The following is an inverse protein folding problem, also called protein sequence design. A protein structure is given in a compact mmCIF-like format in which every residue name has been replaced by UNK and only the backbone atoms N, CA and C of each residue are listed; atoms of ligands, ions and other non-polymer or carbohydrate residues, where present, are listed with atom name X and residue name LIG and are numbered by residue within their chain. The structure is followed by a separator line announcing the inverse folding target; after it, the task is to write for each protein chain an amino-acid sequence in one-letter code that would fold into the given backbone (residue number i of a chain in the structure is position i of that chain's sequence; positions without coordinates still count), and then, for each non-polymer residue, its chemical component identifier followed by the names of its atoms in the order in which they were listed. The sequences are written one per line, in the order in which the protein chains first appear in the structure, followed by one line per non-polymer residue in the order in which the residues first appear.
data_IF_483524532021
#
_entry.id   IF_483524532021
#
_cell.length_a   1.000
_cell.length_b   1.000
_cell.length_c   1.000
_cell.angle_alpha   90.00
_cell.angle_beta   90.00
_cell.angle_gamma   90.00
#
_symmetry.space_group_name_H-M   'P 1'
#
loop_
_entity.id
_entity.type
_entity.pdbx_description
1 polymer ?
#
# COMPACT_ATOMS: atom_id res chain seq x y z
N UNK A 1 0.50 -26.31 -3.98
CA UNK A 1 -0.25 -25.11 -3.74
C UNK A 1 -0.10 -24.12 -2.63
N UNK A 2 -0.10 -22.93 -2.97
CA UNK A 2 0.52 -22.15 -2.18
C UNK A 2 -0.37 -21.76 -0.60
N UNK A 3 0.08 -21.48 0.45
CA UNK A 3 -0.84 -21.15 1.54
C UNK A 3 -2.02 -19.75 1.54
N UNK A 4 -3.08 -20.61 1.97
CA UNK A 4 -4.58 -19.37 2.31
C UNK A 4 -3.84 -18.35 2.90
N UNK A 5 -4.55 -16.57 2.43
CA UNK A 5 -3.66 -16.04 3.24
C UNK A 5 -4.15 -15.69 4.92
N UNK A 6 -5.03 -16.71 5.19
CA UNK A 6 -5.85 -16.69 6.63
C UNK A 6 -4.85 -17.57 7.30
N UNK A 7 -3.99 -18.67 6.86
CA UNK A 7 -3.01 -19.53 7.26
C UNK A 7 -1.66 -18.83 7.41
N UNK A 8 -1.62 -17.89 6.61
CA UNK A 8 -0.25 -16.99 6.97
C UNK A 8 -0.34 -16.06 7.39
N UNK A 9 -1.71 -15.53 8.16
CA UNK A 9 -1.82 -14.57 9.19
C UNK A 9 -1.47 -15.41 10.31
N UNK A 10 -1.93 -16.37 10.40
CA UNK A 10 -1.90 -17.11 11.75
C UNK A 10 -0.43 -17.58 11.81
N UNK A 11 0.12 -18.13 11.11
CA UNK A 11 1.88 -18.10 10.58
C UNK A 11 2.77 -17.12 11.01
N UNK A 12 2.16 -16.00 10.74
CA UNK A 12 3.25 -14.62 10.67
C UNK A 12 2.68 -13.84 12.26
N UNK A 13 1.62 -13.98 12.32
CA UNK A 13 1.16 -13.21 13.69
C UNK A 13 0.64 -11.74 13.27
N UNK A 14 0.50 -11.59 12.13
CA UNK A 14 0.30 -10.38 10.55
C UNK A 14 -1.19 -10.20 10.66
N UNK A 15 -1.87 -8.64 10.65
CA UNK A 15 -3.84 -9.03 10.19
C UNK A 15 -3.33 -9.40 8.65
N UNK A 16 -4.35 -9.91 8.53
CA UNK A 16 -5.05 -10.05 6.81
C UNK A 16 -4.79 -9.36 5.96
N UNK A 17 -5.40 -8.04 6.38
CA UNK A 17 -4.86 -7.21 5.68
C UNK A 17 -3.67 -6.91 4.92
N UNK A 18 -2.73 -6.84 6.01
CA UNK A 18 -1.38 -6.94 5.67
C UNK A 18 -0.73 -7.68 4.63
N UNK A 19 -1.15 -8.89 5.06
CA UNK A 19 -1.05 -9.91 3.88
C UNK A 19 -1.66 -9.96 2.60
N UNK A 20 -2.86 -9.52 2.59
CA UNK A 20 -3.29 -9.14 0.95
C UNK A 20 -3.09 -8.29 0.23
N UNK A 21 -2.58 -6.87 1.02
CA UNK A 21 -1.80 -6.09 0.60
C UNK A 21 -0.34 -6.72 0.11
N UNK A 22 0.36 -6.94 0.63
CA UNK A 22 1.71 -7.88 0.45
C UNK A 22 1.33 -8.72 -1.30
N UNK A 23 0.60 -9.44 -0.74
CA UNK A 23 0.12 -10.69 -2.24
C UNK A 23 -0.13 -9.46 -3.16
N UNK A 24 -0.73 -8.71 -3.43
CA UNK A 24 -1.81 -8.07 -4.30
C UNK A 24 -0.05 -7.06 -4.82
N UNK A 25 0.69 -6.78 -3.98
CA UNK A 25 2.05 -5.38 -4.26
C UNK A 25 3.03 -7.05 -4.93
N UNK A 26 3.21 -8.25 -4.43
CA UNK A 26 4.31 -8.81 -5.20
C UNK A 26 4.23 -10.01 -6.21
N UNK A 27 2.74 -9.62 -6.64
CA UNK A 27 2.11 -10.67 -7.50
C UNK A 27 2.19 -10.03 -9.07
N UNK A 28 2.81 -10.88 -9.77
CA UNK A 28 2.86 -10.38 -11.21
C UNK A 28 2.49 -11.77 -12.07
N UNK A 29 1.98 -11.53 -13.26
CA UNK A 29 1.56 -12.13 -14.22
C UNK A 29 2.63 -12.21 -15.00
N UNK A 30 3.02 -14.28 -15.12
CA UNK A 30 3.82 -14.58 -15.48
C UNK A 30 3.36 -16.08 -16.51
N UNK A 31 4.42 -16.11 -17.90
CA UNK A 31 3.67 -17.10 -18.96
C UNK A 31 4.65 -17.97 -18.33
N UNK A 32 3.87 -19.55 -18.86
CA UNK A 32 4.29 -20.85 -18.92
C UNK A 32 4.43 -21.23 -20.33
N UNK A 33 5.16 -21.95 -20.86
CA UNK A 33 5.15 -22.56 -21.91
C UNK A 33 5.13 -23.79 -21.55
N UNK A 34 3.67 -24.65 -21.80
CA UNK A 34 3.69 -26.19 -21.89
C UNK A 34 3.43 -26.25 -23.47
N UNK A 35 4.16 -27.65 -23.65
CA UNK A 35 4.30 -28.41 -25.24
C UNK A 35 3.56 -27.40 -26.62
N UNK A 36 3.93 -25.82 -26.46
CA UNK A 36 4.14 -24.87 -27.45
C UNK A 36 2.99 -24.09 -27.05
N UNK A 37 2.17 -24.45 -25.74
CA UNK A 37 0.91 -23.34 -25.51
C UNK A 37 1.22 -22.89 -24.21
N UNK A 38 0.91 -20.94 -24.59
CA UNK A 38 0.93 -20.48 -23.51
C UNK A 38 -0.13 -20.38 -22.57
N UNK A 39 0.26 -20.42 -21.14
CA UNK A 39 -0.25 -20.43 -20.24
C UNK A 39 0.03 -18.85 -19.24
N UNK A 40 -0.99 -18.59 -18.69
CA UNK A 40 -0.54 -17.03 -17.96
C UNK A 40 -1.19 -17.54 -16.66
N UNK A 41 -0.66 -17.17 -15.67
CA UNK A 41 -0.84 -17.34 -14.32
C UNK A 41 -0.10 -16.43 -13.36
N UNK A 42 -0.77 -15.73 -12.56
CA UNK A 42 -0.18 -14.96 -11.53
C UNK A 42 0.89 -15.71 -10.38
N UNK A 43 1.79 -15.32 -9.90
CA UNK A 43 2.92 -15.62 -9.13
C UNK A 43 3.22 -14.68 -8.21
N UNK A 44 3.44 -14.61 -7.09
CA UNK A 44 4.51 -13.80 -5.95
C UNK A 44 5.65 -13.84 -5.92
N UNK A 45 6.33 -13.14 -6.23
CA UNK A 45 7.57 -12.41 -5.65
C UNK A 45 7.70 -11.60 -4.89
N UNK A 46 8.84 -11.68 -4.02
CA UNK A 46 8.96 -10.76 -3.16
C UNK A 46 9.61 -9.43 -2.83
N UNK A 47 10.80 -9.44 -4.18
CA UNK A 47 11.41 -8.32 -5.17
C UNK A 47 10.69 -7.59 -5.40
N UNK A 48 9.34 -8.26 -6.46
CA UNK A 48 8.49 -7.62 -7.10
C UNK A 48 7.62 -6.57 -6.28
N UNK A 49 7.20 -6.89 -5.20
CA UNK A 49 6.40 -6.51 -3.68
C UNK A 49 8.10 -5.56 -2.97
N UNK A 50 8.69 -5.79 -2.91
CA UNK A 50 9.84 -4.72 -2.31
C UNK A 50 9.82 -3.64 -3.62
N UNK A 51 9.77 -3.62 -4.78
CA UNK A 51 10.12 -2.47 -5.56
C UNK A 51 9.15 -2.11 -5.99
N UNK A 52 7.86 -1.89 -5.70
CA UNK A 52 6.39 -1.58 -5.92
C UNK A 52 6.58 -0.73 -4.58
N UNK A 53 6.61 -1.34 -3.27
CA UNK A 53 6.53 -0.52 -2.17
C UNK A 53 7.45 0.60 -2.49
N UNK A 54 8.94 0.82 -2.56
CA UNK A 54 9.72 1.64 -2.67
C UNK A 54 9.58 2.54 -3.67
N UNK A 55 9.01 1.98 -4.72
CA UNK A 55 8.69 3.40 -6.17
C UNK A 55 7.30 4.10 -5.29
N UNK A 56 6.22 3.50 -4.58
CA UNK A 56 5.12 3.99 -4.07
C UNK A 56 5.47 4.83 -2.85
N UNK A 57 7.03 4.93 -2.13
CA UNK A 57 7.48 5.33 -1.18
C UNK A 57 7.82 6.48 -1.25
N UNK A 58 8.37 6.34 -2.33
CA UNK A 58 9.32 7.57 -2.79
C UNK A 58 8.11 8.95 -3.45
N UNK A 59 6.68 8.58 -3.77
CA UNK A 59 6.04 9.41 -3.81
C UNK A 59 5.18 9.87 -2.33
N UNK A 60 5.27 9.24 -1.63
CA UNK A 60 5.08 9.45 -0.31
C UNK A 60 5.18 10.64 0.29
N UNK A 61 5.27 11.80 0.04
CA UNK A 61 5.51 12.73 0.95
C UNK A 61 4.59 12.47 2.25
N UNK A 62 5.44 12.63 3.87
CA UNK A 62 5.16 13.53 4.73
C UNK A 62 5.24 14.56 4.52
N UNK A 63 4.42 15.54 4.68
CA UNK A 63 4.74 16.81 4.85
C UNK A 63 4.38 17.29 6.56
N UNK A 64 5.21 17.54 7.37
CA UNK A 64 5.04 18.48 8.99
C UNK A 64 4.18 19.52 8.88
N UNK A 65 3.48 19.49 10.09
CA UNK A 65 2.87 20.71 9.94
C UNK A 65 3.88 22.29 9.54
N UNK A 66 5.04 21.94 10.40
CA UNK A 66 6.00 22.90 10.28
C UNK A 66 6.56 22.86 8.34
N UNK A 67 6.43 22.03 7.60
CA UNK A 67 6.40 22.41 6.27
C UNK A 67 5.23 22.54 5.32
N UNK A 68 4.18 23.08 6.07
CA UNK A 68 3.29 23.35 5.09
C UNK A 68 3.29 25.04 5.02
N UNK A 69 2.76 25.15 3.78
CA UNK A 69 2.86 27.11 3.61
C UNK A 69 2.40 27.83 4.91
N UNK A 70 2.56 28.43 5.13
CA UNK A 70 2.03 30.02 6.56
C UNK A 70 0.48 30.16 5.55
N UNK A 71 0.26 30.16 4.47
CA UNK A 71 -0.98 30.87 4.01
C UNK A 71 -2.15 29.26 4.27
N UNK A 72 -1.52 28.37 4.49
CA UNK A 72 -2.29 27.10 4.35
C UNK A 72 -3.25 26.92 5.74
N UNK A 73 -1.97 26.58 6.91
CA UNK A 73 -1.80 27.50 8.18
C UNK A 73 -2.89 27.98 8.57
N UNK A 74 -2.49 29.39 7.94
CA UNK A 74 -3.54 30.39 8.55
C UNK A 74 -5.19 30.12 7.94
N UNK A 75 -5.39 29.38 6.90
CA UNK A 75 -6.85 29.40 6.66
C UNK A 75 -6.99 28.39 7.13
N UNK A 76 -6.81 27.00 7.70
CA UNK A 76 -6.87 26.43 8.45
C UNK A 76 -7.27 26.44 9.87
N UNK A 77 -6.49 27.79 10.74
CA UNK A 77 -6.79 28.21 11.80
C UNK A 77 -8.10 28.94 11.98
N UNK A 78 -8.22 29.62 10.53
CA UNK A 78 -9.32 30.76 10.18
C UNK A 78 -10.53 29.86 9.91
N UNK A 79 -10.75 28.64 9.58
CA UNK A 79 -11.34 27.31 9.49
C UNK A 79 -12.14 26.83 10.50
N UNK A 80 -11.25 26.92 11.46
CA UNK A 80 -11.39 26.09 12.68
C UNK A 80 -12.40 26.68 13.57
N UNK A 81 -11.73 28.31 13.97
CA UNK A 81 -12.32 29.16 14.50
C UNK A 81 -13.77 29.36 14.12
N UNK A 82 -14.25 29.17 12.89
CA UNK A 82 -15.07 30.21 12.35
C UNK A 82 -16.40 28.52 12.73
N UNK A 83 -15.59 27.48 12.97
CA UNK A 83 -16.82 26.49 13.40
C UNK A 83 -16.69 25.87 14.68
N UNK A 84 -15.72 26.57 15.41
CA UNK A 84 -16.06 26.65 17.07
C UNK A 84 -17.16 27.57 17.21
N UNK A 85 -18.19 26.87 17.59
CA UNK A 85 -19.88 28.03 17.73
C UNK A 85 -18.89 28.50 19.21
N UNK A 86 -19.30 29.71 19.65
CA UNK A 86 -19.55 30.51 20.72
C UNK A 86 -20.46 29.56 21.51
N UNK A 87 -20.16 29.44 23.17
CA UNK A 87 -21.01 28.93 23.57
C UNK A 87 -22.15 30.05 23.58
#
# INVERSE_FOLDING_TARGET
MGKKPAEITRLLGRHRSTICREIKRGSVEQVKDKNGKQTFFNAYFADSGQRVYETNRQKSSYLKLNDCSARFIEQLESALTANIRTP
#
